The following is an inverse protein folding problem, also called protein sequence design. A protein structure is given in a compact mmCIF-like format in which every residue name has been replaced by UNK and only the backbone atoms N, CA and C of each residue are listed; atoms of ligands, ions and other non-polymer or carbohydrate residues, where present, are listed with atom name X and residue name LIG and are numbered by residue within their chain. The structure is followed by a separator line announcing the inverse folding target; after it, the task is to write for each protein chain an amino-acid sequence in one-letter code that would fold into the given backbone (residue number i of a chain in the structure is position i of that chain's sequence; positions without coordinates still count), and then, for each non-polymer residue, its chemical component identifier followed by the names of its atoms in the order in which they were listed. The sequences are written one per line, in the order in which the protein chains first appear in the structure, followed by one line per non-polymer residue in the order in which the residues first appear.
data_IF_808338778683
#
_entry.id   IF_808338778683
#
_cell.length_a   1.000
_cell.length_b   1.000
_cell.length_c   1.000
_cell.angle_alpha   90.00
_cell.angle_beta   90.00
_cell.angle_gamma   90.00
#
_symmetry.space_group_name_H-M   'P 1'
#
loop_
_entity.id
_entity.type
_entity.pdbx_description
1 polymer ?
#
# COMPACT_ATOMS: atom_id res chain seq x y z
N UNK A 1 -10.44 -0.73 12.01
CA UNK A 1 -9.40 -0.79 11.96
C UNK A 1 -8.97 -2.14 11.00
N UNK A 2 -9.63 -3.57 11.23
CA UNK A 2 -9.46 -4.48 10.38
C UNK A 2 -10.49 -3.98 9.22
N UNK A 3 -11.53 -4.14 9.02
CA UNK A 3 -12.08 -3.23 7.65
C UNK A 3 -11.22 -2.72 6.84
N UNK A 4 -10.72 -1.57 7.17
CA UNK A 4 -9.67 -0.68 6.07
C UNK A 4 -8.63 -1.27 6.36
N UNK A 5 -8.28 -1.98 7.10
CA UNK A 5 -6.59 -2.86 6.94
C UNK A 5 -7.14 -3.81 5.46
N UNK A 6 -8.17 -4.58 5.13
CA UNK A 6 -8.66 -5.67 4.02
C UNK A 6 -8.80 -4.54 3.10
N UNK A 7 -9.61 -3.42 2.68
CA UNK A 7 -9.78 -2.83 1.93
C UNK A 7 -8.59 -2.23 1.30
N UNK A 8 -7.73 -1.56 2.04
CA UNK A 8 -6.24 -1.02 1.61
C UNK A 8 -5.58 -2.21 0.93
N UNK A 9 -5.80 -3.46 1.99
CA UNK A 9 -4.85 -4.14 1.34
C UNK A 9 -5.31 -5.08 -0.54
N UNK A 10 -6.47 -4.93 -0.09
CA UNK A 10 -7.30 -5.50 -2.05
C UNK A 10 -7.34 -4.35 -2.49
N UNK A 11 -6.51 -3.09 -2.35
CA UNK A 11 -6.68 -2.00 -3.26
C UNK A 11 -4.86 -2.20 -3.09
N UNK A 12 -4.14 -2.72 -2.89
CA UNK A 12 -2.53 -2.95 -3.03
C UNK A 12 -2.07 -3.77 -3.92
N UNK A 13 -3.21 -4.82 -3.99
CA UNK A 13 -3.17 -6.35 -4.73
C UNK A 13 -3.78 -5.83 -5.93
N UNK A 14 -4.40 -5.19 -6.37
CA UNK A 14 -5.34 -4.98 -7.84
C UNK A 14 -3.87 -3.53 -8.49
N UNK A 15 -3.34 -3.11 -7.45
CA UNK A 15 -2.17 -2.31 -8.26
C UNK A 15 -1.06 -2.98 -8.70
N UNK A 16 -0.69 -4.17 -7.59
CA UNK A 16 0.43 -4.71 -7.77
C UNK A 16 0.14 -5.65 -8.90
N UNK A 17 -0.91 -6.17 -9.20
CA UNK A 17 -1.64 -6.73 -10.68
C UNK A 17 -1.59 -6.17 -11.71
N UNK A 18 -2.11 -4.81 -11.80
CA UNK A 18 -2.03 -4.29 -12.69
C UNK A 18 -0.15 -3.50 -12.84
N UNK A 19 0.60 -3.44 -12.32
CA UNK A 19 1.80 -3.54 -12.93
C UNK A 19 2.72 -4.58 -14.06
N UNK A 20 2.19 -5.72 -13.19
CA UNK A 20 2.38 -7.60 -14.40
C UNK A 20 1.46 -7.23 -15.29
N UNK A 21 0.50 -6.80 -15.02
CA UNK A 21 -0.07 -7.46 -16.42
C UNK A 21 0.01 -5.93 -17.63
N UNK A 22 0.22 -5.03 -17.23
CA UNK A 22 -0.25 -3.67 -18.19
C UNK A 22 1.92 -3.35 -18.25
N UNK A 23 2.40 -3.91 -17.90
CA UNK A 23 4.24 -3.12 -18.08
C UNK A 23 4.27 -1.55 -17.60
N UNK A 24 3.69 -1.29 -16.94
CA UNK A 24 3.58 0.25 -16.31
C UNK A 24 4.98 0.38 -16.28
N UNK A 25 5.60 1.80 -16.44
CA UNK A 25 6.40 1.98 -16.31
C UNK A 25 6.92 2.73 -15.03
N UNK A 26 8.20 3.20 -14.21
CA UNK A 26 8.34 3.03 -12.78
C UNK A 26 7.45 4.70 -12.45
N UNK A 27 7.54 5.54 -13.37
CA UNK A 27 7.23 6.93 -13.33
C UNK A 27 5.38 6.56 -12.76
N UNK A 28 4.83 5.58 -13.10
CA UNK A 28 3.48 5.69 -13.10
C UNK A 28 3.07 5.25 -11.87
N UNK A 29 4.18 3.85 -11.53
CA UNK A 29 4.37 3.67 -9.82
C UNK A 29 4.09 4.37 -9.02
N UNK A 30 4.90 5.68 -9.24
CA UNK A 30 5.11 6.80 -8.06
C UNK A 30 3.92 7.65 -7.98
N UNK A 31 2.92 8.21 -9.19
CA UNK A 31 1.81 8.59 -8.68
C UNK A 31 0.68 7.52 -8.63
N UNK A 32 0.67 6.19 -8.47
CA UNK A 32 -0.65 5.52 -8.24
C UNK A 32 -0.15 5.48 -6.68
N UNK A 33 1.19 5.16 -6.01
CA UNK A 33 1.23 5.18 -4.98
C UNK A 33 1.05 6.25 -3.74
N UNK A 34 1.49 7.46 -4.17
CA UNK A 34 0.87 8.64 -3.41
C UNK A 34 -0.70 8.69 -3.68
N UNK A 35 -1.20 8.61 -4.52
CA UNK A 35 -2.48 8.84 -4.45
C UNK A 35 -3.19 7.46 -3.45
N UNK A 36 -2.43 6.28 -3.86
CA UNK A 36 -2.80 4.99 -2.58
C UNK A 36 -2.53 5.77 -1.38
N UNK A 37 -1.63 6.07 -0.80
CA UNK A 37 -1.27 7.27 0.34
C UNK A 37 -1.67 7.70 0.66
N UNK A 38 -2.26 8.98 0.15
CA UNK A 38 -3.41 9.88 0.48
C UNK A 38 -4.78 9.30 0.95
N UNK A 39 -5.40 8.61 0.17
CA UNK A 39 -6.51 7.86 0.39
C UNK A 39 -6.49 7.13 1.50
N UNK A 40 -5.12 6.04 1.81
CA UNK A 40 -5.09 5.91 3.23
C UNK A 40 -5.33 7.11 4.50
N UNK A 41 -4.58 7.56 4.10
CA UNK A 41 -3.94 8.94 5.06
C UNK A 41 -5.65 9.86 5.34
N UNK A 42 -6.65 9.96 4.72
CA UNK A 42 -7.72 10.08 4.57
C UNK A 42 -8.53 9.31 5.06
N UNK A 43 -8.49 8.19 4.91
CA UNK A 43 -9.60 7.27 5.55
C UNK A 43 -8.65 7.15 7.04
N UNK A 44 -7.70 7.24 7.51
CA UNK A 44 -7.30 6.82 8.76
C UNK A 44 -7.58 8.15 9.28
N UNK A 45 -7.99 9.20 9.01
CA UNK A 45 -8.37 10.91 9.68
C UNK A 45 -9.65 10.22 10.64
N UNK A 46 -10.98 9.61 9.85
CA UNK A 46 -11.83 9.29 10.40
C UNK A 46 -11.67 8.34 11.74
N UNK A 47 -10.22 7.81 12.32
CA UNK A 47 -9.90 6.58 13.35
C UNK A 47 -9.37 7.62 14.35
N UNK A 48 -9.56 7.26 15.50
CA UNK A 48 -8.98 7.69 16.93
C UNK A 48 -7.67 7.69 16.48
N UNK A 49 -6.76 8.87 17.06
CA UNK A 49 -5.22 8.68 17.03
C UNK A 49 -4.76 7.21 17.78
N UNK A 50 -4.75 6.49 18.70
CA UNK A 50 -4.53 5.67 19.31
C UNK A 50 -4.34 4.33 18.32
N UNK A 51 -5.46 4.25 17.31
CA UNK A 51 -5.87 3.33 16.72
C UNK A 51 -5.07 3.81 15.09
N UNK A 52 -4.33 4.88 14.94
CA UNK A 52 -3.76 4.75 13.37
C UNK A 52 -2.59 4.45 13.16
N UNK A 53 -1.95 4.39 14.45
CA UNK A 53 -0.53 3.98 14.44
C UNK A 53 -0.30 2.52 14.30
N UNK A 54 -1.80 1.75 14.70
CA UNK A 54 -1.76 0.31 14.65
C UNK A 54 -2.37 -0.07 13.45
N UNK A 55 -3.11 0.78 13.16
CA UNK A 55 -4.02 0.61 11.69
C UNK A 55 -2.11 0.36 10.29
N UNK A 56 -1.80 1.55 10.54
CA UNK A 56 -0.49 1.47 9.72
C UNK A 56 0.64 0.47 9.85
N UNK A 57 0.84 0.25 11.34
CA UNK A 57 2.00 -0.84 11.28
C UNK A 57 1.07 -2.35 10.76
N UNK A 58 0.22 -2.20 10.76
CA UNK A 58 -0.44 -3.97 10.51
C UNK A 58 -0.88 -3.35 9.03
N UNK A 59 -1.42 -2.81 8.32
CA UNK A 59 -1.29 -2.67 6.60
C UNK A 59 -0.13 -2.75 5.99
N UNK A 60 1.55 -2.10 6.91
CA UNK A 60 2.93 -1.86 6.43
C UNK A 60 3.37 -3.60 6.62
N UNK A 61 3.13 -3.93 7.85
CA UNK A 61 3.40 -5.32 7.54
C UNK A 61 2.85 -6.10 6.95
N UNK A 62 1.71 -6.14 6.34
CA UNK A 62 1.16 -7.27 6.10
C UNK A 62 1.78 -7.18 4.27
N UNK A 63 1.93 -5.81 3.54
CA UNK A 63 2.45 -5.83 2.68
C UNK A 63 3.57 -6.48 2.54
N UNK A 64 4.63 -5.67 3.31
CA UNK A 64 5.80 -6.36 3.38
C UNK A 64 6.14 -7.58 3.52
N UNK A 65 5.02 -7.99 4.11
CA UNK A 65 5.36 -9.97 4.47
C UNK A 65 4.73 -10.42 2.72
N UNK A 66 3.88 -9.87 2.08
CA UNK A 66 3.97 -10.23 1.00
C UNK A 66 4.81 -10.02 0.06
N UNK A 67 5.18 -9.05 -0.02
CA UNK A 67 6.08 -8.24 -0.55
C UNK A 67 7.53 -9.43 -0.73
N UNK A 68 7.61 -10.21 0.42
CA UNK A 68 9.18 -11.23 0.13
C UNK A 68 8.47 -12.85 -0.08
N UNK A 69 7.16 -12.83 -0.78
CA UNK A 69 6.66 -14.16 -1.29
C UNK A 69 7.13 -14.63 -2.21
N UNK A 70 7.86 -15.61 -2.61
CA UNK A 70 8.42 -16.32 -3.83
C UNK A 70 7.05 -16.74 -4.93
N UNK A 71 6.12 -16.56 -4.46
CA UNK A 71 5.15 -17.05 -5.75
C UNK A 71 4.96 -15.64 -6.68
N UNK A 72 5.20 -14.86 -5.61
CA UNK A 72 5.01 -13.66 -6.50
C UNK A 72 6.15 -13.34 -7.87
N UNK A 73 5.67 -12.17 -8.64
CA UNK A 73 6.71 -12.12 -9.49
C UNK A 73 7.75 -10.95 -9.43
N UNK A 74 8.83 -10.41 -9.38
CA UNK A 74 9.54 -9.46 -9.32
C UNK A 74 8.99 -8.32 -8.88
N UNK A 75 8.13 -7.79 -9.96
CA UNK A 75 7.62 -6.78 -10.41
C UNK A 75 6.59 -6.59 -9.32
N UNK A 76 5.79 -7.87 -8.99
CA UNK A 76 4.49 -7.74 -8.06
C UNK A 76 5.03 -7.15 -6.19
N UNK A 77 6.31 -8.35 -6.21
CA UNK A 77 6.91 -7.89 -4.92
C UNK A 77 7.60 -6.28 -5.17
N UNK A 78 8.23 -5.89 -5.83
CA UNK A 78 8.69 -4.37 -5.70
C UNK A 78 7.13 -3.60 -5.76
N UNK A 79 6.62 -3.63 -6.12
CA UNK A 79 5.38 -2.76 -6.34
C UNK A 79 4.77 -3.19 -4.91
N UNK A 80 4.51 -3.87 -4.09
CA UNK A 80 4.07 -4.57 -2.63
C UNK A 80 5.10 -3.89 -1.87
N UNK A 81 6.50 -3.74 -2.02
CA UNK A 81 7.05 -3.08 -1.13
C UNK A 81 7.10 -1.31 -1.34
N UNK A 82 7.01 -1.08 -2.61
CA UNK A 82 6.49 0.65 -2.04
C UNK A 82 5.50 1.03 -1.96
N UNK A 83 4.47 0.23 -2.02
CA UNK A 83 3.32 0.43 -1.63
C UNK A 83 3.40 0.40 0.28
N UNK A 84 4.43 -0.69 1.05
CA UNK A 84 4.52 -0.63 2.15
C UNK A 84 5.54 0.31 2.54
N UNK A 85 5.97 1.02 1.84
CA UNK A 85 6.77 2.19 2.20
C UNK A 85 6.33 3.89 2.43
N UNK A 86 5.24 3.62 1.91
CA UNK A 86 4.39 5.04 1.58
C UNK A 86 3.43 5.25 2.52
N UNK A 87 3.02 3.70 2.63
CA UNK A 87 1.57 3.61 4.67
C UNK A 87 2.45 4.55 5.37
N UNK A 88 3.49 4.50 5.63
CA UNK A 88 3.94 5.63 6.48
C UNK A 88 4.46 7.16 5.98
N UNK A 89 4.26 7.63 4.68
CA UNK A 89 5.04 8.23 4.56
C UNK A 89 3.78 9.36 4.79
N UNK A 90 4.00 10.70 5.80
CA UNK A 90 3.11 11.78 5.76
C UNK A 90 3.02 12.30 4.50
N UNK A 91 1.91 12.68 4.15
CA UNK A 91 1.59 13.09 2.46
C UNK A 91 1.96 14.91 2.78
N UNK A 92 3.24 15.49 2.22
CA UNK A 92 3.58 16.26 2.14
C UNK A 92 2.85 17.39 1.32
N UNK A 93 1.54 18.14 1.77
CA UNK A 93 0.61 19.08 1.60
C UNK A 93 1.55 20.46 1.35
#
# INVERSE_FOLDING_TARGET
MKKLVEEFWGRALKIAHHYESDQLTFADLTGLVDDYSAAFHESLSGIPDSDRLACCSLLEQRLFSSANNKSHTDTVNSALAELAGSVNRIPIY
#
